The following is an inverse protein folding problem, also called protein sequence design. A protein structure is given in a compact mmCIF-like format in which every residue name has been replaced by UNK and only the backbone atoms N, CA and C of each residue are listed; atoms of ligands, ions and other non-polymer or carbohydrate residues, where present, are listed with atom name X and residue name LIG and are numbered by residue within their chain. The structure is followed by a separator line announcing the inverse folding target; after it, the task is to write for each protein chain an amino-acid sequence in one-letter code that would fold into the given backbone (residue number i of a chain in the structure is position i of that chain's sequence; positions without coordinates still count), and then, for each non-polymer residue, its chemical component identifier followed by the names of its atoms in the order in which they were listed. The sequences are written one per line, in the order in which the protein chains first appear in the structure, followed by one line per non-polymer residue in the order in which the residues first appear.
data_IF_065996890691
#
_entry.id   IF_065996890691
#
_cell.length_a   1.000
_cell.length_b   1.000
_cell.length_c   1.000
_cell.angle_alpha   90.00
_cell.angle_beta   90.00
_cell.angle_gamma   90.00
#
_symmetry.space_group_name_H-M   'P 1'
#
loop_
_entity.id
_entity.type
_entity.pdbx_description
1 polymer ?
#
# COMPACT_ATOMS: atom_id res chain seq x y z
N UNK A 1 2.36 -19.69 -2.83
CA UNK A 1 3.12 -18.90 -2.11
C UNK A 1 2.73 -18.70 -0.49
N UNK A 2 3.65 -19.83 -0.09
CA UNK A 2 2.53 -19.73 1.68
C UNK A 2 3.18 -18.69 2.34
N UNK A 3 2.83 -17.12 1.96
CA UNK A 3 3.11 -15.92 3.18
C UNK A 3 3.47 -16.19 4.49
N UNK A 4 3.97 -15.96 5.25
CA UNK A 4 4.28 -15.83 6.94
C UNK A 4 4.43 -14.41 7.49
N UNK A 5 2.87 -14.15 8.30
CA UNK A 5 2.94 -13.02 8.70
C UNK A 5 4.74 -12.73 9.94
N UNK A 6 5.23 -11.46 8.86
CA UNK A 6 6.39 -10.96 9.25
C UNK A 6 6.73 -10.49 11.10
N UNK A 7 5.47 -10.00 11.96
CA UNK A 7 5.06 -10.25 13.23
C UNK A 7 4.76 -11.40 14.05
N UNK A 8 4.13 -12.04 13.47
CA UNK A 8 3.70 -13.21 14.75
C UNK A 8 3.89 -14.93 13.91
N UNK A 9 4.72 -14.80 12.40
CA UNK A 9 5.03 -15.74 11.75
C UNK A 9 4.07 -16.96 11.76
N UNK A 10 2.85 -16.81 11.70
CA UNK A 10 1.56 -17.36 11.21
C UNK A 10 0.87 -17.15 9.70
N UNK A 11 0.87 -18.51 9.29
CA UNK A 11 0.58 -18.77 8.02
C UNK A 11 -0.67 -18.11 7.73
N UNK A 12 -1.40 -18.21 6.29
CA UNK A 12 -2.75 -18.35 5.70
C UNK A 12 -3.10 -16.83 5.59
N UNK A 13 -2.49 -15.59 5.47
CA UNK A 13 -2.89 -14.24 5.19
C UNK A 13 -3.92 -13.82 3.91
N UNK A 14 -4.77 -13.27 4.53
CA UNK A 14 -5.88 -12.59 3.82
C UNK A 14 -5.60 -11.66 3.05
N UNK A 15 -6.18 -12.23 1.74
CA UNK A 15 -5.51 -10.70 0.54
C UNK A 15 -6.69 -9.77 0.80
N UNK A 16 -6.63 -8.57 0.75
CA UNK A 16 -7.52 -6.90 0.62
C UNK A 16 -6.67 -6.34 -0.15
N UNK A 17 -7.33 -4.79 0.05
CA UNK A 17 -6.69 -3.82 0.18
C UNK A 17 -6.98 -2.49 0.48
N UNK A 18 -5.77 -1.84 0.44
CA UNK A 18 -6.07 -0.41 0.87
C UNK A 18 -6.94 0.37 0.14
N UNK A 19 -8.89 1.50 0.85
CA UNK A 19 -9.15 1.88 0.00
C UNK A 19 -8.24 2.78 0.69
N UNK A 20 -8.09 3.90 -0.59
CA UNK A 20 -8.30 5.80 -0.82
C UNK A 20 -9.20 6.61 -1.66
N UNK A 21 -9.80 6.48 -0.05
CA UNK A 21 -11.38 7.43 -1.00
C UNK A 21 -11.65 8.68 -0.65
N UNK A 22 -10.21 9.31 -0.65
CA UNK A 22 -10.13 10.55 -1.27
C UNK A 22 -10.41 11.39 -2.52
N UNK A 23 -10.80 12.30 -3.26
CA UNK A 23 -11.29 13.68 -4.16
C UNK A 23 -10.35 12.89 -5.30
N UNK A 24 -10.88 12.35 -6.05
CA UNK A 24 -10.20 11.58 -7.45
C UNK A 24 -9.53 10.69 -7.04
N UNK A 25 -9.61 9.86 -6.30
CA UNK A 25 -8.54 8.72 -5.73
C UNK A 25 -9.19 7.61 -7.10
N UNK A 26 -8.51 7.05 -7.24
CA UNK A 26 -8.79 5.35 -8.28
C UNK A 26 -9.65 4.05 -6.99
N UNK A 27 -9.86 4.58 -5.56
CA UNK A 27 -10.66 3.69 -4.58
C UNK A 27 -9.59 2.51 -4.27
N UNK A 28 -8.18 3.11 -4.65
CA UNK A 28 -6.98 2.17 -3.79
C UNK A 28 -5.92 3.07 -3.63
N UNK A 29 -4.93 2.59 -2.58
CA UNK A 29 -3.81 3.44 -2.13
C UNK A 29 -2.67 2.79 -3.28
N UNK A 30 -1.63 3.75 -3.16
CA UNK A 30 -0.42 3.82 -4.04
C UNK A 30 1.03 4.26 -3.36
N UNK A 31 1.57 3.09 -3.61
CA UNK A 31 3.15 3.50 -3.18
C UNK A 31 3.69 4.34 -3.96
N UNK A 32 4.71 5.53 -3.71
CA UNK A 32 5.37 6.75 -4.12
C UNK A 32 6.76 6.80 -4.22
N UNK A 33 8.02 5.93 -4.56
CA UNK A 33 9.36 6.04 -3.77
C UNK A 33 10.08 7.61 -3.54
N UNK A 34 10.25 7.47 -1.91
CA UNK A 34 10.99 8.76 -1.99
C UNK A 34 10.25 9.50 -0.88
N UNK A 35 10.79 10.40 0.08
CA UNK A 35 10.10 11.10 1.09
C UNK A 35 8.77 11.97 0.55
N UNK A 36 7.91 12.38 0.97
CA UNK A 36 6.52 12.71 0.79
C UNK A 36 7.20 14.60 0.47
N UNK A 37 7.33 15.09 -0.39
CA UNK A 37 7.32 16.41 -0.70
C UNK A 37 6.13 17.15 -1.12
N UNK A 38 5.54 18.53 -0.52
CA UNK A 38 4.33 19.25 -0.97
C UNK A 38 5.16 19.77 -2.02
N UNK A 39 3.79 20.50 -3.05
CA UNK A 39 4.12 21.55 -3.65
C UNK A 39 3.36 22.62 -2.83
N UNK A 40 3.71 24.07 -3.42
CA UNK A 40 3.33 25.41 -3.03
C UNK A 40 1.76 25.48 -2.60
N UNK A 41 0.67 24.45 -3.48
CA UNK A 41 -0.86 24.35 -3.10
C UNK A 41 -0.70 23.47 -2.13
N UNK A 42 0.04 22.95 -1.44
CA UNK A 42 -0.08 21.78 -0.30
C UNK A 42 0.10 20.74 -0.39
N UNK A 43 -0.46 19.76 -1.71
CA UNK A 43 -0.79 18.66 -2.47
C UNK A 43 0.60 17.82 -2.17
N UNK A 44 0.92 16.71 -2.72
CA UNK A 44 1.82 15.45 -2.77
C UNK A 44 2.66 16.02 -3.92
N UNK A 45 4.20 16.11 -4.08
CA UNK A 45 4.82 16.18 -5.39
C UNK A 45 4.58 14.78 -5.86
N UNK A 46 3.89 14.46 -7.23
CA UNK A 46 3.58 13.36 -7.67
C UNK A 46 4.15 13.19 -9.31
N UNK A 47 4.03 14.40 -9.64
CA UNK A 47 4.96 14.69 -11.24
C UNK A 47 6.38 13.58 -11.41
N UNK A 48 6.25 12.81 -12.45
CA UNK A 48 7.59 12.10 -12.78
C UNK A 48 8.50 11.31 -11.83
N UNK A 49 7.38 10.71 -10.82
CA UNK A 49 7.42 9.77 -9.98
C UNK A 49 6.66 8.51 -10.21
N UNK A 50 7.20 7.13 -10.41
CA UNK A 50 6.27 5.84 -10.48
C UNK A 50 5.45 5.93 -9.67
N UNK A 51 4.45 5.01 -9.63
CA UNK A 51 3.40 5.11 -8.82
C UNK A 51 3.00 3.39 -8.77
N UNK A 52 3.18 3.30 -7.33
CA UNK A 52 2.67 1.26 -7.28
C UNK A 52 1.52 0.71 -6.93
N UNK A 53 0.41 -0.20 -7.11
CA UNK A 53 -0.33 -0.56 -6.20
C UNK A 53 -0.04 -0.41 -4.86
N UNK A 54 -0.46 -1.25 -3.89
CA UNK A 54 -0.41 -1.43 -2.62
C UNK A 54 -1.43 -2.50 -2.73
N UNK A 55 -0.94 -3.92 -2.79
CA UNK A 55 -1.23 -5.36 -2.35
C UNK A 55 -1.23 -5.41 -0.93
N UNK A 56 -1.96 -5.52 0.22
CA UNK A 56 -1.99 -5.70 0.91
C UNK A 56 -2.79 -7.45 1.68
N UNK A 57 -2.01 -8.19 2.66
CA UNK A 57 -2.46 -9.43 2.97
C UNK A 57 -2.54 -8.97 4.45
N UNK A 58 -3.60 -9.40 5.12
CA UNK A 58 -4.13 -8.82 6.87
C UNK A 58 -3.88 -10.82 7.49
N UNK A 59 -3.07 -10.82 7.98
CA UNK A 59 -2.90 -11.23 9.22
C UNK A 59 -3.97 -11.92 10.26
N UNK A 60 -5.04 -13.04 10.03
CA UNK A 60 -5.87 -13.37 10.69
C UNK A 60 -5.69 -13.66 11.96
N UNK A 61 -4.53 -14.17 12.73
CA UNK A 61 -4.22 -13.98 14.22
C UNK A 61 -3.74 -13.04 14.65
N UNK A 62 -3.04 -12.07 13.96
CA UNK A 62 -2.72 -11.29 14.45
C UNK A 62 -3.21 -9.76 14.48
N UNK A 63 -3.68 -9.55 13.44
CA UNK A 63 -3.79 -8.51 12.51
C UNK A 63 -3.79 -7.38 11.75
N UNK A 64 -2.07 -8.09 11.84
CA UNK A 64 -0.69 -7.12 11.09
C UNK A 64 -1.36 -7.42 9.71
N UNK A 65 -0.59 -6.18 8.76
CA UNK A 65 -1.12 -6.21 7.35
C UNK A 65 0.64 -5.77 6.90
N UNK A 66 0.74 -6.95 5.73
CA UNK A 66 1.54 -7.22 5.13
C UNK A 66 1.39 -6.11 3.92
N UNK A 67 2.52 -5.28 3.33
CA UNK A 67 2.21 -4.15 2.14
C UNK A 67 3.16 -4.27 1.27
N UNK A 68 2.84 -4.95 -0.15
CA UNK A 68 3.93 -4.78 -1.13
C UNK A 68 3.67 -4.41 -1.86
N UNK A 69 4.14 -3.55 -2.88
CA UNK A 69 4.51 -2.79 -4.15
C UNK A 69 5.23 -3.54 -5.41
N UNK A 70 4.78 -4.21 -6.01
CA UNK A 70 4.99 -5.29 -6.69
C UNK A 70 5.19 -4.83 -8.24
N UNK A 71 3.86 -3.68 -8.57
CA UNK A 71 3.76 -3.36 -10.08
C UNK A 71 3.71 -1.82 -10.03
N UNK A 72 4.21 -1.57 -11.14
CA UNK A 72 3.31 -0.14 -11.34
C UNK A 72 2.48 0.72 -11.78
N UNK A 73 1.77 1.21 -11.77
CA UNK A 73 0.21 2.15 -12.29
C UNK A 73 0.27 3.01 -12.66
#
# INVERSE_FOLDING_TARGET
MNMKCSQCTAVGLEAGFIEDAGDHSNGYARWIPGPLQRGIFGGAKRFGRPRYQIDAYRCPACGHLELFAPHEV
#
